data_IF_557545065429
#
_entry.id   IF_557545065429
#
_cell.length_a   1.000
_cell.length_b   1.000
_cell.length_c   1.000
_cell.angle_alpha   90.00
_cell.angle_beta   90.00
_cell.angle_gamma   90.00
#
_symmetry.space_group_name_H-M   'P 1'
#
loop_
_entity.id
_entity.type
_entity.pdbx_description
1 polymer ?
#
# COMPACT_ATOMS: atom_id res chain seq x y z
N UNK A 1 6.91 -3.06 -39.64
CA UNK A 1 6.98 -2.20 -38.46
C UNK A 1 8.60 -1.77 -38.81
N UNK A 2 8.60 -0.15 -38.89
CA UNK A 2 10.09 0.25 -38.63
C UNK A 2 10.56 0.43 -37.12
N UNK A 3 10.76 0.15 -36.73
CA UNK A 3 11.24 -0.31 -34.93
C UNK A 3 12.80 1.50 -34.72
N UNK A 4 13.51 1.03 -35.72
CA UNK A 4 14.38 1.98 -35.93
C UNK A 4 14.36 3.56 -35.68
N UNK A 5 12.94 3.98 -36.00
CA UNK A 5 12.16 5.05 -35.84
C UNK A 5 11.54 5.88 -34.58
N UNK A 6 11.51 4.36 -33.62
CA UNK A 6 11.35 5.19 -31.99
C UNK A 6 12.10 5.85 -31.56
N UNK A 7 11.57 6.99 -30.75
CA UNK A 7 12.60 8.05 -30.56
C UNK A 7 13.10 7.43 -28.91
N UNK A 8 12.67 6.44 -28.84
CA UNK A 8 13.20 5.32 -27.77
C UNK A 8 14.96 4.80 -28.10
N UNK A 9 15.38 4.96 -29.24
CA UNK A 9 16.76 4.46 -29.63
C UNK A 9 17.53 5.15 -29.98
N UNK A 10 17.21 6.54 -29.65
CA UNK A 10 18.16 7.54 -29.46
C UNK A 10 18.85 7.93 -27.87
N UNK A 11 17.60 7.47 -26.77
CA UNK A 11 18.32 7.44 -25.43
C UNK A 11 19.37 6.17 -25.22
N UNK A 12 20.34 6.04 -24.41
CA UNK A 12 21.69 5.03 -24.27
C UNK A 12 21.27 4.04 -23.42
N UNK A 13 21.12 3.15 -24.08
CA UNK A 13 21.16 1.86 -23.21
C UNK A 13 22.25 1.18 -22.29
N UNK A 14 22.01 0.56 -20.81
CA UNK A 14 22.82 0.35 -19.65
C UNK A 14 22.52 -0.93 -19.76
N UNK A 15 23.28 -1.71 -19.14
CA UNK A 15 23.50 -3.40 -18.51
C UNK A 15 22.73 -4.31 -19.87
N UNK A 16 22.59 -3.46 -21.23
CA UNK A 16 22.32 -5.12 -22.03
C UNK A 16 22.47 -3.92 -23.57
N UNK A 17 21.73 -5.04 -24.29
CA UNK A 17 21.77 -4.61 -26.06
C UNK A 17 19.64 -3.81 -26.46
N UNK A 18 20.44 -3.05 -26.93
CA UNK A 18 18.57 -2.35 -27.09
C UNK A 18 18.19 -3.22 -28.04
N UNK A 19 19.03 -4.37 -29.02
CA UNK A 19 18.34 -4.96 -30.28
C UNK A 19 17.13 -6.03 -29.69
N UNK A 20 16.00 -5.46 -30.24
CA UNK A 20 14.75 -6.13 -29.62
C UNK A 20 15.39 -7.90 -29.45
N UNK A 21 14.63 -8.41 -28.56
CA UNK A 21 15.11 -10.07 -28.10
C UNK A 21 16.49 -9.94 -27.16
N UNK A 22 17.56 -9.51 -27.89
CA UNK A 22 18.91 -9.15 -26.89
C UNK A 22 18.40 -8.34 -25.38
N UNK A 23 17.54 -7.48 -25.66
CA UNK A 23 16.94 -6.70 -24.27
C UNK A 23 16.74 -7.44 -23.26
N UNK A 24 16.48 -8.99 -23.43
CA UNK A 24 15.67 -9.46 -22.50
C UNK A 24 17.60 -9.95 -21.56
N UNK A 25 18.36 -10.21 -21.78
CA UNK A 25 19.57 -10.88 -21.58
C UNK A 25 19.91 -9.42 -20.43
N UNK A 26 19.59 -8.14 -21.35
CA UNK A 26 19.76 -7.27 -19.79
C UNK A 26 18.73 -6.88 -18.81
N UNK A 27 17.48 -7.23 -19.00
CA UNK A 27 16.20 -7.57 -18.29
C UNK A 27 17.02 -8.64 -17.00
N UNK A 28 17.41 -9.71 -17.56
CA UNK A 28 18.04 -10.74 -16.58
C UNK A 28 18.97 -10.34 -15.47
N UNK A 29 20.18 -9.29 -16.24
CA UNK A 29 21.24 -8.63 -15.62
C UNK A 29 20.73 -7.78 -14.58
N UNK A 30 19.92 -6.95 -14.92
CA UNK A 30 19.33 -6.30 -13.98
C UNK A 30 18.31 -6.81 -12.92
N UNK A 31 17.63 -7.60 -13.45
CA UNK A 31 16.79 -8.89 -12.18
C UNK A 31 18.32 -9.27 -11.10
N UNK A 32 18.81 -9.54 -11.47
CA UNK A 32 19.99 -10.29 -10.75
C UNK A 32 20.83 -8.65 -9.61
N UNK A 33 20.98 -7.70 -10.22
CA UNK A 33 21.58 -6.56 -9.98
C UNK A 33 21.58 -5.34 -10.69
N UNK A 34 20.35 -5.06 -10.15
CA UNK A 34 19.63 -4.03 -10.68
C UNK A 34 20.47 -2.32 -9.74
N UNK A 35 21.06 -2.86 -9.06
CA UNK A 35 22.06 -1.55 -8.20
C UNK A 35 22.95 -1.40 -9.01
N UNK A 36 24.04 -1.98 -9.42
CA UNK A 36 25.40 -2.40 -10.65
C UNK A 36 24.53 -1.54 -11.60
N UNK A 37 23.37 -2.03 -12.00
CA UNK A 37 23.39 -1.56 -13.24
C UNK A 37 23.12 -0.14 -13.24
N UNK A 38 22.38 0.19 -12.77
CA UNK A 38 21.98 1.81 -11.91
C UNK A 38 23.44 2.52 -11.97
N UNK A 39 24.19 2.13 -11.35
CA UNK A 39 25.77 2.66 -11.00
C UNK A 39 26.37 2.78 -12.26
N UNK A 40 26.29 1.76 -12.60
CA UNK A 40 26.64 1.79 -14.23
C UNK A 40 25.95 3.29 -15.19
N UNK A 41 24.49 3.25 -14.97
CA UNK A 41 24.48 4.30 -16.20
C UNK A 41 24.26 5.69 -14.94
N UNK A 42 24.52 5.98 -14.26
CA UNK A 42 24.66 6.76 -13.34
C UNK A 42 26.11 7.71 -13.38
N UNK A 43 27.33 6.46 -13.76
CA UNK A 43 28.75 6.85 -14.02
C UNK A 43 28.93 7.38 -15.32
N UNK A 44 28.15 6.80 -16.64
CA UNK A 44 28.31 6.85 -17.74
C UNK A 44 27.51 8.01 -18.23
N UNK A 45 26.55 8.35 -17.48
CA UNK A 45 25.52 9.98 -18.10
C UNK A 45 25.15 9.93 -16.83
N UNK A 46 25.60 11.18 -16.22
CA UNK A 46 25.64 11.29 -14.81
C UNK A 46 24.56 12.72 -15.00
N UNK A 47 24.65 13.60 -15.96
CA UNK A 47 23.64 14.56 -16.86
C UNK A 47 22.88 14.88 -17.84
N UNK A 48 22.01 13.20 -17.78
CA UNK A 48 21.64 12.68 -19.51
C UNK A 48 20.67 11.77 -18.61
N UNK A 49 19.59 11.17 -19.67
CA UNK A 49 18.64 10.19 -19.51
C UNK A 49 19.91 9.00 -20.56
N UNK A 50 19.38 7.87 -19.87
CA UNK A 50 19.78 6.52 -19.74
C UNK A 50 18.60 5.60 -19.91
N UNK A 51 18.33 4.67 -20.17
CA UNK A 51 17.30 3.41 -20.51
C UNK A 51 17.95 1.87 -19.68
N UNK A 52 17.29 1.23 -19.30
CA UNK A 52 17.41 -0.45 -18.53
C UNK A 52 16.56 -1.30 -19.31
N UNK A 53 16.68 -2.17 -19.63
CA UNK A 53 15.79 -3.23 -19.93
C UNK A 53 15.06 -3.72 -18.96
N UNK A 54 13.86 -3.91 -18.75
CA UNK A 54 13.24 -4.61 -17.80
C UNK A 54 12.35 -5.70 -18.51
N UNK A 55 11.57 -6.58 -18.20
CA UNK A 55 11.04 -8.11 -18.65
C UNK A 55 9.65 -7.35 -19.81
N UNK A 56 9.06 -6.50 -19.03
CA UNK A 56 7.83 -6.01 -19.64
C UNK A 56 8.04 -4.73 -19.88
N UNK A 57 9.20 -3.66 -20.13
CA UNK A 57 9.13 -2.60 -20.92
C UNK A 57 10.95 -1.73 -20.61
N UNK A 58 10.52 -0.47 -21.07
CA UNK A 58 11.97 0.15 -20.93
C UNK A 58 12.08 0.97 -19.98
N UNK A 59 12.82 0.82 -19.02
CA UNK A 59 12.88 1.80 -17.62
C UNK A 59 13.84 3.17 -18.29
N UNK A 60 13.27 4.19 -18.21
CA UNK A 60 14.11 5.67 -18.41
C UNK A 60 14.27 6.29 -17.60
N UNK A 61 15.85 6.14 -16.96
CA UNK A 61 16.30 6.93 -15.62
C UNK A 61 17.16 7.96 -16.49
N UNK A 62 16.45 8.93 -15.31
CA UNK A 62 17.01 10.91 -15.50
C UNK A 62 17.99 11.13 -14.71
N UNK A 63 19.28 11.20 -15.08
CA UNK A 63 20.40 11.55 -14.01
C UNK A 63 20.79 12.90 -14.40
N UNK A 64 20.08 13.88 -13.53
CA UNK A 64 21.10 14.67 -14.24
C UNK A 64 20.08 15.74 -13.35
N UNK A 65 20.53 16.92 -12.42
CA UNK A 65 19.76 17.64 -11.99
C UNK A 65 18.80 18.83 -12.50
N UNK A 66 19.65 19.06 -13.51
CA UNK A 66 18.29 19.56 -14.88
C UNK A 66 17.28 18.96 -14.53
N UNK A 67 17.88 18.04 -15.89
CA UNK A 67 16.51 17.28 -16.39
C UNK A 67 15.70 16.33 -15.17
N UNK A 68 16.16 16.13 -13.72
CA UNK A 68 15.05 15.90 -12.84
C UNK A 68 14.19 16.79 -12.28
N UNK A 69 14.84 17.94 -12.39
CA UNK A 69 13.58 19.58 -12.11
C UNK A 69 13.29 19.76 -13.06
N UNK A 70 13.15 19.91 -14.35
CA UNK A 70 12.38 19.60 -15.72
C UNK A 70 11.22 18.69 -15.81
N UNK A 71 11.41 17.42 -15.01
CA UNK A 71 10.77 16.37 -14.90
C UNK A 71 9.83 16.52 -13.92
N UNK A 72 10.30 17.25 -12.80
CA UNK A 72 9.40 17.54 -11.37
C UNK A 72 8.72 18.96 -12.02
N UNK A 73 8.55 19.60 -12.92
CA UNK A 73 7.71 20.85 -13.24
C UNK A 73 6.78 20.36 -14.38
N UNK A 74 7.22 19.04 -15.00
CA UNK A 74 5.91 18.69 -16.22
C UNK A 74 4.62 18.18 -15.83
N UNK A 75 3.89 18.60 -16.46
CA UNK A 75 2.32 18.79 -15.96
C UNK A 75 1.73 17.25 -16.15
N UNK A 76 0.92 16.70 -15.12
CA UNK A 76 0.51 15.44 -14.95
C UNK A 76 -0.43 14.73 -16.45
N UNK A 77 -0.21 15.36 -17.11
CA UNK A 77 -1.20 14.93 -18.54
C UNK A 77 0.17 14.34 -19.37
N UNK A 78 1.58 15.10 -18.89
CA UNK A 78 2.46 14.63 -19.60
C UNK A 78 3.15 13.25 -19.62
N UNK A 79 3.39 13.68 -17.79
CA UNK A 79 3.98 12.49 -16.78
C UNK A 79 2.88 12.28 -15.68
N UNK A 80 2.61 11.15 -15.77
CA UNK A 80 1.39 10.33 -14.71
C UNK A 80 2.21 9.50 -13.83
N UNK A 81 2.71 10.29 -12.66
CA UNK A 81 2.64 9.41 -11.50
C UNK A 81 1.79 7.95 -11.42
N UNK A 82 0.26 8.90 -11.06
CA UNK A 82 -0.23 7.53 -10.84
C UNK A 82 -0.32 6.46 -12.06
N UNK A 83 -0.46 6.97 -13.02
CA UNK A 83 -0.60 5.57 -14.37
C UNK A 83 1.10 4.80 -13.89
N UNK A 84 2.06 5.03 -13.87
CA UNK A 84 2.79 4.81 -13.05
C UNK A 84 2.99 3.75 -11.86
N UNK A 85 2.93 4.14 -11.19
CA UNK A 85 2.11 3.55 -10.01
C UNK A 85 0.87 2.03 -10.32
N UNK A 86 0.01 2.50 -11.11
CA UNK A 86 -0.49 1.17 -11.63
C UNK A 86 0.36 0.41 -12.55
N UNK A 87 0.93 0.59 -13.31
CA UNK A 87 2.07 -0.01 -14.08
C UNK A 87 2.98 -0.52 -13.28
N UNK A 88 3.92 -0.27 -12.02
CA UNK A 88 4.94 -0.44 -11.72
C UNK A 88 4.17 -1.50 -10.82
N UNK A 89 3.11 -1.14 -10.10
CA UNK A 89 2.24 -2.25 -8.51
C UNK A 89 1.40 -3.25 -9.30
N UNK A 90 1.41 -3.11 -11.12
CA UNK A 90 0.37 -4.20 -11.09
C UNK A 90 -1.02 -4.19 -10.97
N UNK A 91 -1.72 -2.92 -10.14
CA UNK A 91 -2.09 -2.83 -9.40
C UNK A 91 -3.92 -2.89 -9.85
N UNK A 92 -3.95 -3.11 -11.18
CA UNK A 92 -5.17 -3.84 -12.23
C UNK A 92 -5.72 -5.23 -12.14
N UNK A 93 -4.75 -5.68 -11.52
CA UNK A 93 -5.17 -7.23 -10.92
C UNK A 93 -5.46 -7.30 -9.59
N UNK A 94 -5.17 -6.44 -8.43
CA UNK A 94 -5.34 -6.26 -7.34
C UNK A 94 -6.36 -5.72 -6.93
N UNK A 95 -6.43 -4.25 -7.55
CA UNK A 95 -7.44 -3.21 -6.77
C UNK A 95 -8.70 -3.72 -7.82
N UNK A 96 -9.80 -3.15 -7.34
CA UNK A 96 -10.98 -2.61 -8.07
C UNK A 96 -11.57 -1.68 -9.12
N UNK A 97 -12.12 -1.52 -10.07
CA UNK A 97 -11.87 -0.38 -10.69
C UNK A 97 -12.55 0.87 -10.49
N UNK A 98 -13.38 0.77 -9.41
CA UNK A 98 -13.85 2.01 -8.34
C UNK A 98 -12.35 2.65 -7.61
N UNK A 99 -11.61 1.95 -7.08
CA UNK A 99 -10.59 2.11 -6.32
C UNK A 99 -9.55 3.06 -7.33
N UNK A 100 -9.33 2.31 -8.80
CA UNK A 100 -8.55 2.69 -9.88
C UNK A 100 -9.07 4.14 -10.20
N UNK A 101 -10.29 4.30 -10.87
CA UNK A 101 -10.95 5.10 -11.24
C UNK A 101 -11.22 6.33 -10.73
N UNK A 102 -11.65 6.47 -9.01
CA UNK A 102 -11.63 7.73 -8.41
C UNK A 102 -10.97 7.82 -7.80
N UNK A 103 -10.05 8.66 -7.55
CA UNK A 103 -8.68 8.85 -6.43
C UNK A 103 -8.94 9.95 -5.29
N UNK A 104 -9.77 10.26 -4.89
CA UNK A 104 -10.87 10.97 -3.70
C UNK A 104 -9.44 10.78 -2.75
N UNK A 105 -9.21 9.58 -2.45
CA UNK A 105 -8.44 9.09 -1.42
C UNK A 105 -7.10 9.84 -1.17
N UNK A 106 -6.51 9.83 -1.91
CA UNK A 106 -5.31 10.68 -2.29
C UNK A 106 -5.12 12.19 -1.35
N UNK A 107 -6.16 12.78 -2.03
CA UNK A 107 -6.53 14.06 -1.44
C UNK A 107 -7.23 14.37 -0.18
N UNK A 108 -7.79 13.18 0.63
CA UNK A 108 -8.23 13.37 1.71
C UNK A 108 -7.14 13.35 2.43
N UNK A 109 -5.98 12.36 1.72
CA UNK A 109 -4.89 12.51 2.75
C UNK A 109 -3.89 13.27 2.51
N UNK A 110 -3.88 14.31 1.62
CA UNK A 110 -3.40 15.48 2.00
C UNK A 110 -3.90 16.57 2.54
N UNK A 111 -5.22 16.36 2.81
CA UNK A 111 -6.15 17.18 3.39
C UNK A 111 -6.14 17.00 5.20
N UNK A 112 -6.12 15.83 5.28
CA UNK A 112 -5.98 15.37 6.72
C UNK A 112 -5.07 14.56 7.62
N UNK A 113 -4.06 14.39 6.79
CA UNK A 113 -2.53 13.55 7.09
C UNK A 113 -2.04 14.59 7.18
N UNK A 114 -1.39 15.71 6.00
CA UNK A 114 -0.31 16.47 5.93
C UNK A 114 -0.88 17.48 6.93
N UNK A 115 -2.16 18.33 6.45
CA UNK A 115 -2.95 19.83 7.47
C UNK A 115 -2.87 19.44 8.99
N UNK A 116 -3.37 18.05 9.15
CA UNK A 116 -3.68 17.70 10.60
C UNK A 116 -2.72 17.51 11.04
N UNK A 117 -1.63 17.03 10.44
CA UNK A 117 -0.32 16.31 11.57
C UNK A 117 -0.03 16.84 12.78
N UNK A 118 0.45 18.00 13.29
CA UNK A 118 0.08 18.29 14.06
C UNK A 118 -0.61 18.02 15.43
N UNK A 119 -1.83 17.49 15.12
CA UNK A 119 -2.70 17.25 16.29
C UNK A 119 -2.72 16.15 16.30
N UNK A 120 -2.61 15.24 15.36
CA UNK A 120 -2.27 13.83 15.30
C UNK A 120 -0.97 12.91 16.00
N UNK A 121 0.06 13.96 15.87
CA UNK A 121 1.46 13.26 16.57
C UNK A 121 1.25 12.83 17.70
N UNK A 122 0.90 13.53 18.55
CA UNK A 122 0.65 13.20 20.33
C UNK A 122 -0.27 11.47 20.52
N UNK A 123 -1.06 11.48 19.68
CA UNK A 123 -1.75 10.00 19.69
C UNK A 123 -0.85 9.12 18.42
N UNK A 124 -0.05 9.49 17.77
CA UNK A 124 0.66 8.62 17.16
C UNK A 124 2.18 8.16 18.23
N UNK A 125 2.60 9.22 18.57
CA UNK A 125 4.07 8.85 19.86
C UNK A 125 3.61 7.86 21.12
N UNK A 126 1.81 8.22 21.40
CA UNK A 126 1.38 7.30 22.56
C UNK A 126 1.52 5.61 21.94
N UNK A 127 0.86 5.60 20.44
CA UNK A 127 0.68 4.59 20.18
C UNK A 127 2.09 3.99 20.08
N UNK A 128 2.81 4.60 19.34
CA UNK A 128 4.08 3.93 19.05
C UNK A 128 4.97 3.16 20.34
N UNK A 129 5.06 4.24 21.20
CA UNK A 129 5.29 4.05 22.87
C UNK A 129 4.68 2.18 23.40
N UNK A 130 3.27 2.32 23.39
CA UNK A 130 2.09 1.04 23.49
C UNK A 130 2.69 0.28 22.48
N UNK A 131 2.94 0.51 20.96
CA UNK A 131 3.44 -0.90 20.25
C UNK A 131 5.02 -1.89 20.75
N UNK A 132 5.96 -0.52 20.36
CA UNK A 132 7.01 -0.88 21.29
C UNK A 132 6.65 -2.04 22.39
N UNK A 133 6.27 -1.44 23.49
CA UNK A 133 6.47 -2.50 24.42
C UNK A 133 5.45 -3.71 24.48
N UNK A 134 4.56 -3.80 23.70
CA UNK A 134 3.76 -5.35 23.34
C UNK A 134 4.76 -6.36 21.97
N UNK A 135 5.68 -5.50 21.65
CA UNK A 135 6.38 -6.39 20.34
C UNK A 135 7.68 -6.39 20.89
N UNK A 136 8.28 -5.49 21.40
CA UNK A 136 9.42 -5.75 22.08
C UNK A 136 9.42 -6.58 23.88
N UNK A 137 9.41 -7.58 23.78
CA UNK A 137 9.54 -8.22 25.29
C UNK A 137 11.28 -7.81 26.04
N UNK A 138 10.59 -7.03 27.17
CA UNK A 138 11.36 -6.58 28.54
C UNK A 138 11.86 -8.18 28.52
N UNK A 139 13.09 -8.47 28.73
CA UNK A 139 13.70 -9.56 29.25
C UNK A 139 13.56 -9.53 30.96
N UNK A 140 14.05 -10.27 31.45
CA UNK A 140 14.48 -9.89 32.76
C UNK A 140 14.98 -8.94 33.44
N UNK A 141 15.38 -8.30 34.52
CA UNK A 141 16.21 -7.68 34.80
C UNK A 141 17.77 -8.09 33.92
N UNK A 142 18.35 -7.24 33.16
CA UNK A 142 19.55 -7.35 32.56
C UNK A 142 19.59 -8.92 31.46
N UNK A 143 18.48 -8.91 31.48
CA UNK A 143 18.01 -10.17 29.75
C UNK A 143 18.27 -9.69 28.53
N UNK A 144 19.38 -9.65 27.70
CA UNK A 144 18.68 -9.57 26.13
C UNK A 144 18.28 -10.60 25.44
N UNK A 145 17.19 -10.19 24.81
CA UNK A 145 16.15 -10.87 23.92
C UNK A 145 16.29 -10.82 22.31
N UNK A 146 16.28 -11.80 21.59
CA UNK A 146 17.03 -11.43 20.21
C UNK A 146 15.54 -11.19 19.49
N UNK A 147 15.52 -10.33 18.99
CA UNK A 147 14.30 -9.89 18.02
C UNK A 147 14.02 -9.90 16.40
N UNK A 148 13.27 -10.49 15.45
CA UNK A 148 13.56 -10.10 14.53
C UNK A 148 13.32 -8.42 13.94
N UNK A 149 14.08 -7.50 13.54
CA UNK A 149 13.59 -6.29 13.52
C UNK A 149 12.78 -6.10 12.88
N UNK A 150 12.75 -6.70 11.26
CA UNK A 150 12.41 -6.36 10.12
C UNK A 150 11.06 -6.64 10.43
N UNK A 151 10.35 -8.10 11.22
CA UNK A 151 9.19 -8.64 11.62
C UNK A 151 8.35 -7.33 12.48
N UNK A 152 9.08 -7.21 13.71
CA UNK A 152 9.43 -6.24 14.82
C UNK A 152 8.34 -5.19 14.42
N UNK A 153 9.66 -4.35 13.23
CA UNK A 153 9.18 -2.65 13.24
C UNK A 153 7.50 -2.43 11.85
N UNK A 154 7.66 -3.72 11.40
CA UNK A 154 6.46 -3.77 10.41
C UNK A 154 4.77 -3.71 11.10
N UNK A 155 5.21 -4.64 12.34
CA UNK A 155 4.19 -4.42 13.37
C UNK A 155 3.84 -3.20 14.19
N UNK A 156 4.78 -2.79 14.71
CA UNK A 156 4.77 -1.43 15.11
C UNK A 156 4.57 -0.56 14.84
N UNK A 157 4.82 -0.35 13.20
CA UNK A 157 4.28 0.82 12.00
C UNK A 157 2.90 0.39 12.04
N UNK A 158 2.63 -0.62 11.76
CA UNK A 158 0.99 -1.43 11.49
C UNK A 158 0.24 -0.48 12.79
N UNK A 159 0.47 -0.88 13.72
CA UNK A 159 0.22 -0.70 14.87
C UNK A 159 -0.51 1.17 15.16
N UNK A 160 1.04 1.82 15.09
CA UNK A 160 1.01 3.61 15.05
C UNK A 160 0.05 4.16 13.75
N UNK A 161 -0.06 3.21 12.74
CA UNK A 161 -0.44 4.08 11.09
C UNK A 161 -1.79 3.39 11.69
N UNK A 162 -2.63 2.61 12.18
CA UNK A 162 -3.87 2.30 12.15
C UNK A 162 -4.43 3.15 13.47
N UNK A 163 -3.81 3.26 14.12
CA UNK A 163 -4.40 4.67 15.45
C UNK A 163 -5.06 5.80 14.57
N UNK A 164 -3.91 5.78 13.62
CA UNK A 164 -4.53 7.10 12.65
C UNK A 164 -5.27 7.09 11.83
N UNK A 165 -5.70 6.14 11.08
CA UNK A 165 -6.32 5.81 9.87
C UNK A 165 -7.58 5.44 10.70
N UNK A 166 -7.80 4.42 11.50
CA UNK A 166 -9.39 4.30 11.79
C UNK A 166 -9.70 4.75 13.23
N UNK A 167 -8.61 5.38 14.27
CA UNK A 167 -8.57 5.54 15.44
C UNK A 167 -8.46 4.98 16.57
N UNK A 168 -9.06 5.12 17.61
CA UNK A 168 -9.50 4.20 18.60
C UNK A 168 -11.05 4.04 18.49
N UNK A 169 -11.41 2.88 18.59
CA UNK A 169 -12.40 1.87 18.17
C UNK A 169 -13.20 3.13 19.15
N UNK A 170 -14.51 3.43 18.84
CA UNK A 170 -15.61 3.58 19.52
C UNK A 170 -16.01 1.74 20.11
N UNK A 171 -16.21 1.47 21.14
CA UNK A 171 -16.56 -0.09 21.60
C UNK A 171 -17.30 -0.42 20.69
N UNK A 172 -16.68 -1.71 20.21
CA UNK A 172 -17.99 -3.08 20.21
C UNK A 172 -17.60 -4.62 19.85
N UNK A 173 -18.51 -5.56 20.63
CA UNK A 173 -17.98 -6.80 20.84
C UNK A 173 -17.71 -7.74 19.14
N UNK A 174 -16.60 -8.33 19.52
CA UNK A 174 -16.03 -9.32 18.71
C UNK A 174 -16.83 -11.30 19.12
N UNK A 175 -17.81 -11.19 17.78
CA UNK A 175 -18.46 -12.69 17.66
C UNK A 175 -16.95 -13.75 17.29
N UNK A 176 -16.71 -14.87 18.28
CA UNK A 176 -16.14 -15.47 18.09
C UNK A 176 -17.01 -16.97 17.88
N UNK A 177 -16.75 -17.61 16.51
CA UNK A 177 -17.50 -18.81 17.11
C UNK A 177 -16.84 -19.82 17.57
N UNK A 178 -17.45 -20.15 18.60
CA UNK A 178 -16.92 -21.60 19.32
C UNK A 178 -17.57 -22.42 18.84
N UNK A 179 -16.01 -23.83 17.96
CA UNK A 179 -17.11 -25.09 17.66
C UNK A 179 -17.02 -25.88 18.83
N UNK A 180 -18.07 -25.75 19.46
CA UNK A 180 -18.45 -27.03 19.90
C UNK A 180 -18.49 -28.16 19.56
N UNK A 181 -19.10 -29.54 20.39
CA UNK A 181 -19.70 -30.85 19.98
C UNK A 181 -20.92 -30.80 19.70
N UNK A 182 -21.90 -29.67 20.24
CA UNK A 182 -23.26 -29.41 20.13
C UNK A 182 -23.50 -28.41 19.07
N UNK A 183 -22.85 -27.47 18.09
CA UNK A 183 -22.92 -26.49 17.36
C UNK A 183 -22.30 -25.21 17.20
N UNK A 184 -22.11 -24.41 16.27
CA UNK A 184 -21.85 -23.33 16.47
C UNK A 184 -22.90 -22.44 17.53
N UNK A 185 -21.96 -21.91 18.55
CA UNK A 185 -22.28 -21.04 19.47
C UNK A 185 -21.58 -19.49 19.31
N UNK A 186 -22.54 -18.81 19.49
CA UNK A 186 -21.84 -16.91 18.89
C UNK A 186 -21.70 -16.66 20.36
N UNK A 187 -20.16 -16.62 20.48
CA UNK A 187 -20.21 -15.61 22.45
C UNK A 187 -20.19 -14.70 21.85
N UNK A 188 -20.28 -13.40 22.59
CA UNK A 188 -20.26 -12.37 22.74
C UNK A 188 -19.29 -11.69 23.85
N UNK A 189 -17.64 -12.00 23.18
CA UNK A 189 -16.61 -11.39 24.32
C UNK A 189 -16.62 -10.18 24.43
N UNK A 190 -16.75 -9.43 25.55
CA UNK A 190 -16.54 -8.42 25.84
C UNK A 190 -15.30 -7.34 25.47
N UNK A 191 -14.15 -8.55 25.55
CA UNK A 191 -12.50 -8.39 25.23
C UNK A 191 -12.31 -7.03 24.69
N UNK A 192 -12.25 -5.74 25.10
CA UNK A 192 -12.14 -4.37 24.55
C UNK A 192 -10.69 -4.72 23.61
N UNK A 193 -10.70 -4.91 22.24
CA UNK A 193 -9.37 -4.95 21.37
C UNK A 193 -9.57 -3.47 19.98
N UNK A 194 -8.95 -2.40 20.52
CA UNK A 194 -8.69 -1.94 19.67
C UNK A 194 -8.79 -2.44 18.29
N UNK A 195 -9.45 -1.99 17.09
CA UNK A 195 -8.81 -2.67 15.80
C UNK A 195 -8.04 -2.18 15.49
N UNK A 196 -7.17 -1.11 15.85
CA UNK A 196 -5.81 -0.65 15.93
C UNK A 196 -5.02 -1.59 16.42
N UNK A 197 -5.08 -2.29 17.00
CA UNK A 197 -4.29 -3.57 18.00
C UNK A 197 -5.18 -4.76 17.72
N UNK A 198 -5.87 -5.16 16.57
CA UNK A 198 -6.42 -7.06 16.84
C UNK A 198 -5.41 -7.31 15.51
N UNK A 199 -4.73 -8.28 16.78
CA UNK A 199 -3.61 -8.84 16.06
C UNK A 199 -3.85 -9.54 14.32
N UNK A 200 -5.25 -10.23 14.07
CA UNK A 200 -6.11 -10.81 12.67
C UNK A 200 -5.67 -9.63 11.69
N UNK A 201 -6.56 -8.50 12.43
CA UNK A 201 -6.37 -7.36 11.32
C UNK A 201 -5.51 -6.57 10.77
N UNK A 202 -4.34 -6.65 11.95
CA UNK A 202 -2.77 -6.31 11.55
C UNK A 202 -1.87 -6.66 10.51
N UNK A 203 -1.91 -8.35 10.75
CA UNK A 203 -1.54 -9.47 10.23
C UNK A 203 -2.01 -9.05 8.78
N UNK A 204 -3.15 -8.83 8.82
CA UNK A 204 -4.00 -8.67 7.31
C UNK A 204 -3.37 -7.38 6.73
N UNK A 205 -3.58 -6.51 7.30
CA UNK A 205 -2.75 -5.18 6.75
C UNK A 205 -1.10 -4.98 6.38
N UNK A 206 -0.16 -5.50 7.48
CA UNK A 206 1.18 -6.24 6.92
C UNK A 206 1.40 -7.08 5.67
N UNK A 207 0.13 -8.29 5.99
CA UNK A 207 0.12 -9.43 4.75
C UNK A 207 -0.18 -8.85 3.42
N UNK A 208 -1.02 -8.09 3.33
CA UNK A 208 -1.12 -7.38 2.02
C UNK A 208 -0.06 -6.09 1.42
N UNK A 209 0.27 -5.58 2.28
CA UNK A 209 1.36 -4.93 1.76
C UNK A 209 2.59 -5.75 1.37
N UNK A 210 2.89 -6.84 2.05
CA UNK A 210 3.80 -7.76 1.65
C UNK A 210 2.99 -8.49 0.37
N UNK A 211 2.31 -8.95 0.01
CA UNK A 211 1.74 -9.56 -1.24
C UNK A 211 0.92 -9.08 -2.16
N UNK A 212 1.23 -7.42 -2.20
CA UNK A 212 1.12 -6.29 -3.20
C UNK A 212 2.04 -6.46 -3.92
N UNK A 213 3.58 -6.09 -2.92
CA UNK A 213 4.56 -6.07 -3.51
C UNK A 213 5.09 -7.01 -4.77
N UNK A 214 4.86 -8.53 -3.84
CA UNK A 214 5.14 -10.07 -4.10
C UNK A 214 4.54 -10.04 -5.40
N UNK A 215 3.01 -10.24 -5.31
CA UNK A 215 1.86 -10.02 -6.85
C UNK A 215 2.90 -9.38 -7.70
N UNK A 216 3.21 -8.02 -7.92
CA UNK A 216 3.61 -6.91 -8.94
C UNK A 216 5.25 -7.35 -8.97
N UNK A 217 5.88 -7.69 -8.40
CA UNK A 217 6.97 -8.29 -8.65
C UNK A 217 6.84 -9.48 -10.04
N UNK A 218 5.84 -10.71 -9.57
CA UNK A 218 5.90 -11.93 -10.40
C UNK A 218 5.13 -11.40 -11.49
N UNK A 219 4.26 -10.33 -11.50
CA UNK A 219 3.54 -10.07 -13.05
C UNK A 219 4.60 -9.42 -13.29
N UNK A 220 5.50 -8.81 -12.83
CA UNK A 220 6.58 -7.93 -13.91
C UNK A 220 7.19 -8.61 -14.65
N UNK A 221 7.70 -9.79 -14.36
CA UNK A 221 8.47 -10.68 -15.25
C UNK A 221 7.77 -11.57 -16.08
N UNK A 222 6.74 -11.82 -16.52
CA UNK A 222 6.16 -12.04 -17.53
C UNK A 222 5.22 -11.41 -18.39
N UNK A 223 5.31 -11.44 -19.82
CA UNK A 223 4.49 -11.23 -20.65
C UNK A 223 3.33 -10.49 -20.66
N UNK A 224 2.98 -9.08 -21.32
CA UNK A 224 1.48 -9.32 -21.01
C UNK A 224 0.29 -10.23 -21.21
N UNK A 225 0.77 -10.85 -22.06
CA UNK A 225 -0.48 -11.81 -22.46
C UNK A 225 -0.44 -12.68 -21.22
N UNK A 226 0.47 -13.40 -20.32
CA UNK A 226 0.09 -14.30 -19.53
C UNK A 226 0.13 -14.00 -18.13
N UNK A 227 0.04 -12.53 -17.94
CA UNK A 227 -0.74 -12.08 -16.53
C UNK A 227 -1.97 -11.96 -16.58
N UNK A 228 -2.60 -11.98 -16.92
CA UNK A 228 -4.35 -12.11 -16.85
C UNK A 228 -4.24 -13.86 -16.00
N UNK A 229 -3.91 -14.92 -16.53
CA UNK A 229 -3.64 -16.47 -16.15
C UNK A 229 -3.11 -16.48 -15.03
N UNK A 230 -1.65 -15.92 -14.97
CA UNK A 230 -1.14 -15.85 -13.00
C UNK A 230 -1.78 -15.12 -12.73
N UNK A 231 -2.26 -13.37 -12.77
CA UNK A 231 -2.86 -13.02 -11.58
C UNK A 231 -3.57 -12.92 -10.56
N UNK A 232 -4.08 -14.68 -10.94
CA UNK A 232 -5.38 -15.10 -10.24
C UNK A 232 -4.26 -16.37 -9.23
N UNK A 233 -3.07 -16.58 -9.51
CA UNK A 233 -2.51 -17.61 -8.58
C UNK A 233 -1.49 -16.47 -7.61
N UNK A 234 -1.06 -15.22 -7.75
CA UNK A 234 0.03 -14.45 -7.18
C UNK A 234 -0.38 -12.81 -6.21
N UNK A 235 -1.88 -13.00 -6.51
CA UNK A 235 -2.84 -11.97 -6.33
C UNK A 235 -3.53 -11.80 -4.76
N UNK A 236 -2.44 -12.61 -3.69
CA UNK A 236 -2.60 -13.10 -2.52
C UNK A 236 -3.23 -11.61 -1.74
N UNK A 237 -3.27 -10.73 -2.14
CA UNK A 237 -3.69 -9.37 -1.73
C UNK A 237 -4.84 -9.28 -1.72
N UNK A 238 -5.70 -9.83 -3.04
CA UNK A 238 -7.19 -9.65 -2.93
C UNK A 238 -7.71 -10.52 -1.50
N UNK A 239 -7.11 -11.81 -1.27
CA UNK A 239 -7.58 -12.74 -0.34
C UNK A 239 -7.55 -11.77 1.41
N UNK A 240 -6.48 -11.18 1.40
CA UNK A 240 -6.08 -10.53 2.52
C UNK A 240 -7.20 -9.22 2.84
N UNK A 241 -7.39 -8.69 1.62
CA UNK A 241 -8.52 -7.45 1.40
C UNK A 241 -9.87 -8.19 1.88
N UNK A 242 -10.24 -9.33 1.37
CA UNK A 242 -11.66 -10.07 1.54
C UNK A 242 -11.71 -10.62 2.84
N UNK A 243 -10.60 -10.65 3.68
CA UNK A 243 -10.38 -11.49 4.94
C UNK A 243 -10.69 -10.17 5.95
N UNK A 244 -10.33 -8.84 5.30
CA UNK A 244 -9.93 -7.65 6.50
C UNK A 244 -11.15 -6.97 6.28
N UNK A 245 -12.40 -7.00 4.92
CA UNK A 245 -13.37 -6.42 5.12
C UNK A 245 -14.26 -6.71 6.41
N UNK A 246 -14.60 -7.82 6.94
CA UNK A 246 -15.48 -7.61 8.20
C UNK A 246 -15.12 -7.35 8.86
N UNK A 247 -13.60 -6.56 9.35
CA UNK A 247 -13.19 -6.31 10.40
C UNK A 247 -13.69 -4.49 10.21
N UNK A 248 -13.54 -4.02 9.11
CA UNK A 248 -14.12 -3.01 8.67
C UNK A 248 -15.12 -2.44 8.52
N UNK A 249 -16.34 -3.79 7.85
CA UNK A 249 -17.67 -3.54 7.49
C UNK A 249 -18.75 -2.90 8.80
N UNK A 250 -18.14 -3.63 10.28
CA UNK A 250 -19.01 -3.14 11.23
C UNK A 250 -18.71 -1.63 11.67
N UNK A 251 -17.89 -1.18 11.94
CA UNK A 251 -17.29 0.72 11.67
C UNK A 251 -17.97 1.26 10.80
N UNK A 252 -17.63 0.67 9.52
CA UNK A 252 -18.13 1.33 8.17
C UNK A 252 -19.60 1.64 7.90
N UNK A 253 -20.40 0.63 8.48
CA UNK A 253 -21.81 0.46 8.21
C UNK A 253 -22.55 1.41 9.57
N UNK A 254 -21.90 0.82 10.66
CA UNK A 254 -22.47 1.94 11.59
C UNK A 254 -22.46 3.97 11.49
N UNK A 255 -21.01 4.04 10.96
CA UNK A 255 -20.99 4.87 11.03
C UNK A 255 -21.79 5.78 9.68
N UNK A 256 -21.45 4.68 8.87
CA UNK A 256 -22.78 5.23 7.24
C UNK A 256 -24.17 5.49 7.72
N UNK A 257 -25.04 4.32 8.37
CA UNK A 257 -25.80 4.57 9.66
C UNK A 257 -26.05 6.11 10.09
N UNK A 258 -24.99 6.48 11.04
CA UNK A 258 -25.40 7.15 11.44
C UNK A 258 -24.83 8.63 10.61
N UNK A 259 -24.25 8.75 10.26
CA UNK A 259 -24.68 9.48 8.81
C UNK A 259 -25.41 10.14 8.50
N UNK A 260 -26.27 9.12 7.56
CA UNK A 260 -27.66 8.67 6.89
C UNK A 260 -28.88 9.81 8.34
N UNK A 261 -28.97 9.47 9.48
CA UNK A 261 -29.43 9.78 10.73
C UNK A 261 -29.70 10.89 11.56
N UNK A 262 -28.01 11.79 11.01
CA UNK A 262 -27.80 12.91 12.03
C UNK A 262 -27.37 13.78 10.50
N UNK A 263 -26.93 13.34 9.50
CA UNK A 263 -26.23 13.80 8.55
C UNK A 263 -25.33 15.31 9.34
N UNK A 264 -25.69 16.65 8.87
CA UNK A 264 -24.84 17.64 10.07
C UNK A 264 -24.90 17.61 11.28
N UNK A 265 -25.82 17.12 12.14
CA UNK A 265 -26.17 17.39 13.72
C UNK A 265 -25.55 16.15 14.37
N UNK A 266 -24.19 15.42 13.38
CA UNK A 266 -23.63 14.42 14.25
C UNK A 266 -22.51 15.51 14.89
N UNK A 267 -22.70 15.78 16.45
CA UNK A 267 -21.57 16.40 17.26
C UNK A 267 -20.63 15.83 17.65
N UNK A 268 -20.50 14.64 17.68
CA UNK A 268 -19.25 13.37 18.13
C UNK A 268 -18.55 12.80 16.79
N UNK A 269 -18.76 13.40 15.75
CA UNK A 269 -18.03 12.75 14.43
C UNK A 269 -16.81 12.69 14.70
N UNK A 270 -16.06 11.28 14.40
CA UNK A 270 -14.32 10.81 14.65
C UNK A 270 -14.20 11.82 13.59
N UNK A 271 -13.12 12.13 14.28
CA UNK A 271 -12.09 13.04 13.56
C UNK A 271 -10.87 12.23 12.64
N UNK A 272 -10.78 10.92 11.91
CA UNK A 272 -10.33 10.32 11.79
C UNK A 272 -9.96 9.82 10.37
N UNK A 273 -9.41 9.25 9.81
CA UNK A 273 -8.78 9.44 8.49
C UNK A 273 -10.42 8.70 7.55
N UNK A 274 -10.65 7.24 8.63
CA UNK A 274 -11.32 6.45 8.12
C UNK A 274 -12.51 7.15 7.75
N UNK A 275 -12.92 8.40 8.21
CA UNK A 275 -14.22 8.48 8.37
C UNK A 275 -14.23 9.83 7.67
N UNK A 276 -13.33 10.73 7.45
CA UNK A 276 -13.02 11.24 6.80
C UNK A 276 -12.90 10.87 4.71
N UNK A 277 -12.59 9.57 4.55
CA UNK A 277 -12.70 8.73 3.78
C UNK A 277 -14.41 8.41 3.52
N UNK A 278 -14.86 8.13 4.42
CA UNK A 278 -16.40 7.99 4.58
C UNK A 278 -17.29 9.01 4.29
N UNK A 279 -16.81 10.44 4.61
CA UNK A 279 -17.97 11.59 4.51
C UNK A 279 -17.45 11.25 2.69
N UNK A 280 -16.96 11.23 1.83
CA UNK A 280 -16.53 11.12 0.41
C UNK A 280 -17.08 9.90 -0.47
N UNK A 281 -16.95 8.96 0.18
CA UNK A 281 -17.59 7.11 -0.27
C UNK A 281 -19.36 7.27 -0.14
N UNK A 282 -19.74 7.78 0.70
CA UNK A 282 -21.32 7.38 1.28
C UNK A 282 -22.08 8.13 0.32
N UNK A 283 -21.77 9.70 -0.50
CA UNK A 283 -22.48 10.25 -1.47
C UNK A 283 -22.47 9.92 -2.75
N UNK A 284 -21.20 8.44 -2.86
CA UNK A 284 -20.78 8.17 -3.90
C UNK A 284 -21.53 6.08 -4.17
N UNK A 285 -22.03 6.04 -2.76
CA UNK A 285 -22.44 4.48 -3.22
C UNK A 285 -21.39 3.67 -2.53
N UNK A 286 -20.27 4.08 -2.01
CA UNK A 286 -19.13 2.83 -2.66
C UNK A 286 -18.95 1.48 -1.74
N UNK A 287 -19.07 0.02 -2.01
CA UNK A 287 -18.70 -0.54 -1.40
C UNK A 287 -17.77 -0.52 -0.33
N UNK A 288 -18.59 -1.49 0.78
CA UNK A 288 -17.07 -1.57 2.06
C UNK A 288 -15.84 -2.23 1.81
N UNK A 289 -16.12 -2.71 0.57
CA UNK A 289 -14.92 -3.58 0.16
C UNK A 289 -13.61 -2.67 -0.63
N UNK A 290 -14.20 -1.13 -1.60
CA UNK A 290 -13.75 -0.42 -2.22
C UNK A 290 -12.91 0.50 -0.95
N UNK A 291 -13.89 0.98 0.22
CA UNK A 291 -13.43 1.64 1.26
C UNK A 291 -11.93 0.85 2.09
N UNK A 292 -12.40 -0.31 1.96
CA UNK A 292 -10.92 -1.05 2.92
C UNK A 292 -10.17 -1.31 1.88
N UNK A 293 -9.89 -1.33 0.56
CA UNK A 293 -9.23 -1.22 -0.30
C UNK A 293 -8.52 0.26 -0.31
N UNK A 294 -8.77 1.10 -0.14
CA UNK A 294 -8.19 2.83 -0.14
C UNK A 294 -7.54 2.55 1.18
N UNK A 295 -8.34 2.31 2.34
CA UNK A 295 -7.63 2.07 3.62
C UNK A 295 -6.36 1.51 3.21
N UNK A 296 -6.12 0.06 3.49
CA UNK A 296 -4.99 -0.94 2.83
C UNK A 296 -4.16 -0.47 2.07
N UNK A 297 -4.00 0.47 0.79
CA UNK A 297 -3.31 1.41 0.26
C UNK A 297 -2.43 2.29 0.94
N UNK A 298 -3.15 2.77 1.69
CA UNK A 298 -2.28 3.80 2.54
C UNK A 298 -1.22 3.08 3.95
N UNK A 299 -1.90 1.68 4.49
CA UNK A 299 -1.21 0.75 5.29
C UNK A 299 0.19 0.56 4.46
N UNK A 300 -0.11 -0.12 3.10
CA UNK A 300 0.82 -0.29 2.40
C UNK A 300 2.24 1.01 2.02
N UNK A 301 1.63 1.97 1.40
CA UNK A 301 2.17 3.11 1.77
C UNK A 301 3.13 3.38 3.04
N UNK A 302 2.32 3.14 4.39
CA UNK A 302 3.32 3.28 5.77
C UNK A 302 4.21 2.87 5.87
N UNK A 303 4.02 1.31 5.47
CA UNK A 303 4.78 0.22 6.45
C UNK A 303 5.81 0.08 4.94
N UNK A 304 5.55 -0.35 3.78
CA UNK A 304 6.54 -0.17 3.02
C UNK A 304 7.45 0.83 2.71
N UNK A 305 7.60 2.12 3.04
CA UNK A 305 8.32 3.01 3.08
C UNK A 305 9.14 3.65 4.19
N UNK A 306 8.46 2.89 5.06
CA UNK A 306 9.20 3.37 6.73
C UNK A 306 9.62 1.82 7.41
N UNK A 307 9.51 0.67 6.72
CA UNK A 307 10.31 -0.33 7.08
C UNK A 307 11.17 -0.89 6.26
#
# INVERSE_FOLDING_TARGET
MRWYTDPLYSIPTVGGSFLPGLSYIGAFCALGDFRAVLEEGYRKYPESAFKIATFDRWLIIVSGRGMVEDLRKRPADEISAPRGFQENFQSKYVLEHAVLSDRYHGEVAKEKLLKKLPSLVPDIIDEVFVAVDSNIPAGGENEWKSVDATRTIRKILAQASNRTFVGLPLCEYQYIPLVGNTGITWTISSSIGLLGRNDEYLALAVGFATHFAEGAGVLRLVPDFIKPILAPFVNNGKDDIARAVPYLRQIIEERTKTFEKLGEAWKDKPNDFLQSMLDRAIPRGEAPSAITQRLFMFNFASIATSS
#
